data_IF_422781341785
#
_entry.id   IF_422781341785
#
_cell.length_a   1.000
_cell.length_b   1.000
_cell.length_c   1.000
_cell.angle_alpha   90.00
_cell.angle_beta   90.00
_cell.angle_gamma   90.00
#
_symmetry.space_group_name_H-M   'P 1'
#
loop_
_entity.id
_entity.type
_entity.pdbx_description
1 polymer ?
#
# COMPACT_ATOMS: atom_id res chain seq x y z
N UNK A 1 -8.49 -16.54 0.36
CA UNK A 1 -7.60 -16.14 1.26
C UNK A 1 -7.73 -16.27 2.34
N UNK A 2 -6.27 -16.94 3.16
CA UNK A 2 -6.62 -17.03 4.80
C UNK A 2 -6.05 -15.20 5.64
N UNK A 3 -6.61 -14.72 6.73
CA UNK A 3 -6.46 -14.16 7.53
C UNK A 3 -5.19 -13.66 7.22
N UNK A 4 -4.14 -14.40 7.65
CA UNK A 4 -2.71 -14.20 7.32
C UNK A 4 -2.27 -13.58 6.37
N UNK A 5 -2.65 -14.18 4.68
CA UNK A 5 -2.52 -13.66 3.78
C UNK A 5 -2.89 -11.82 3.43
N UNK A 6 -4.17 -11.84 3.93
CA UNK A 6 -4.75 -10.86 3.72
C UNK A 6 -3.90 -9.81 4.53
N UNK A 7 -3.31 -9.89 5.79
CA UNK A 7 -2.86 -9.12 6.56
C UNK A 7 -1.45 -8.74 5.81
N UNK A 8 -0.52 -9.90 4.97
CA UNK A 8 0.36 -9.70 4.83
C UNK A 8 0.43 -8.95 3.64
N UNK A 9 -0.81 -8.86 2.58
CA UNK A 9 -0.93 -8.34 1.43
C UNK A 9 -1.20 -6.47 1.48
N UNK A 10 -1.52 -6.68 2.49
CA UNK A 10 -2.79 -5.38 3.01
C UNK A 10 -1.20 -4.48 3.81
N UNK A 11 -0.48 -5.30 4.92
CA UNK A 11 0.35 -4.71 4.92
C UNK A 11 1.89 -3.93 3.89
N UNK A 12 2.06 -5.22 2.97
CA UNK A 12 3.23 -4.61 1.85
C UNK A 12 2.44 -3.58 1.42
N UNK A 13 1.03 -3.45 0.82
CA UNK A 13 0.13 -2.06 0.31
C UNK A 13 0.40 -0.83 1.20
N UNK A 14 0.09 -0.79 2.32
CA UNK A 14 -0.09 -0.19 3.36
C UNK A 14 1.72 1.12 3.68
N UNK A 15 2.38 0.12 3.44
CA UNK A 15 3.96 0.32 3.47
C UNK A 15 4.01 0.92 2.45
N UNK A 16 3.99 0.25 1.07
CA UNK A 16 4.10 1.10 -0.07
C UNK A 16 3.11 2.82 -0.19
N UNK A 17 2.31 2.57 -0.05
CA UNK A 17 1.30 3.54 0.10
C UNK A 17 2.01 4.60 1.00
N UNK A 18 2.10 4.50 2.20
CA UNK A 18 3.13 5.71 2.98
C UNK A 18 4.24 6.31 2.61
N UNK A 19 5.41 5.09 2.02
CA UNK A 19 6.15 5.89 1.22
C UNK A 19 6.15 6.78 -0.03
N UNK A 20 5.06 6.16 -0.90
CA UNK A 20 4.43 7.11 -1.78
C UNK A 20 3.68 8.55 -1.49
N UNK A 21 3.07 8.76 0.20
CA UNK A 21 2.68 9.55 0.51
C UNK A 21 3.84 10.41 0.75
N UNK A 22 5.29 10.06 1.37
CA UNK A 22 6.55 10.83 1.66
C UNK A 22 7.10 11.43 0.40
N UNK A 23 6.62 11.14 -0.71
CA UNK A 23 7.71 11.42 -1.84
C UNK A 23 6.78 12.21 -2.78
N UNK A 24 5.30 12.18 -2.35
CA UNK A 24 4.35 13.01 -2.84
C UNK A 24 3.62 13.82 -1.78
N UNK A 25 4.17 14.65 -1.12
CA UNK A 25 3.18 15.57 -0.27
C UNK A 25 1.60 15.96 -0.49
N UNK A 26 1.76 16.71 -2.32
CA UNK A 26 0.84 16.74 -2.26
C UNK A 26 -1.03 15.74 -2.53
N UNK A 27 -0.51 14.19 -2.50
CA UNK A 27 -1.54 14.01 -2.40
C UNK A 27 -1.87 13.41 -1.15
N UNK A 28 -0.98 13.64 -0.41
CA UNK A 28 -1.68 13.83 1.06
C UNK A 28 -2.47 14.91 1.30
N UNK A 29 -2.24 15.77 0.91
CA UNK A 29 -2.80 17.10 1.41
C UNK A 29 -3.85 16.94 0.64
N UNK A 30 -4.20 15.95 -0.75
CA UNK A 30 -5.65 15.72 -0.98
C UNK A 30 -6.28 14.33 0.32
N UNK A 31 -5.67 13.96 0.79
CA UNK A 31 -6.51 13.33 2.14
C UNK A 31 -7.22 14.21 3.35
N UNK A 32 -8.85 13.79 3.09
CA UNK A 32 -9.40 14.72 4.42
C UNK A 32 -8.64 14.25 5.67
N UNK A 33 -9.17 15.06 6.90
CA UNK A 33 -8.27 14.49 7.73
C UNK A 33 -9.80 13.24 8.78
N UNK A 34 -8.69 12.73 9.31
CA UNK A 34 -9.80 11.61 9.84
C UNK A 34 -10.63 10.10 8.79
N UNK A 35 -10.31 10.87 7.82
CA UNK A 35 -10.50 9.72 6.83
C UNK A 35 -10.16 7.89 6.85
N UNK A 36 -11.38 7.22 6.63
CA UNK A 36 -10.75 5.54 6.19
C UNK A 36 -10.70 5.83 4.73
N UNK A 37 -9.00 5.08 4.48
CA UNK A 37 -8.33 4.57 3.62
C UNK A 37 -8.90 3.28 2.99
N UNK A 38 -8.75 3.34 1.99
CA UNK A 38 -9.10 1.61 0.89
C UNK A 38 -7.83 1.29 0.03
N UNK A 39 -6.88 0.60 0.25
CA UNK A 39 -6.34 0.39 -0.67
C UNK A 39 -6.90 -0.99 -1.35
N UNK A 40 -7.02 -0.05 -2.86
CA UNK A 40 -7.79 -1.21 -3.83
C UNK A 40 -7.36 -1.86 -4.92
N UNK A 41 -6.21 -2.98 -4.67
CA UNK A 41 -4.76 -3.17 -6.12
C UNK A 41 -5.69 -3.78 -7.05
N UNK A 42 -5.56 -3.29 -8.59
CA UNK A 42 -6.58 -3.94 -9.70
C UNK A 42 -5.86 -5.72 -10.05
N UNK A 43 -4.98 -5.62 -9.53
CA UNK A 43 -4.32 -7.17 -9.53
C UNK A 43 -5.19 -8.20 -8.79
N UNK A 44 -5.84 -7.98 -7.91
CA UNK A 44 -6.08 -8.86 -6.84
C UNK A 44 -7.24 -8.21 -6.48
N UNK A 45 -8.57 -9.01 -7.46
CA UNK A 45 -9.88 -8.40 -7.18
C UNK A 45 -10.41 -9.21 -5.62
N UNK A 46 -9.98 -10.33 -5.22
CA UNK A 46 -10.16 -10.75 -3.90
C UNK A 46 -10.60 -10.05 -3.26
N UNK A 47 -8.96 -9.44 -2.79
CA UNK A 47 -8.75 -8.59 -1.57
C UNK A 47 -9.50 -7.06 -2.03
N UNK A 48 -9.39 -6.27 -3.16
CA UNK A 48 -10.18 -5.59 -3.30
C UNK A 48 -11.83 -6.00 -2.68
N UNK A 49 -12.55 -6.65 -2.97
CA UNK A 49 -13.74 -7.59 -2.51
C UNK A 49 -13.82 -7.55 -0.70
N UNK A 50 -12.68 -7.66 -0.13
CA UNK A 50 -12.59 -8.20 1.08
C UNK A 50 -12.16 -6.62 1.77
N UNK A 51 -11.22 -5.82 1.43
CA UNK A 51 -11.06 -4.48 1.76
C UNK A 51 -12.74 -3.75 1.92
N UNK A 52 -13.08 -3.44 0.49
CA UNK A 52 -14.66 -3.01 0.60
C UNK A 52 -15.80 -3.47 2.03
N UNK A 53 -15.58 -5.11 1.69
CA UNK A 53 -16.68 -5.34 3.20
C UNK A 53 -16.20 -5.03 4.25
N UNK A 54 -14.48 -4.96 4.71
CA UNK A 54 -13.89 -4.15 5.79
C UNK A 54 -14.65 -2.64 6.44
N UNK A 55 -14.89 -1.81 5.17
CA UNK A 55 -14.74 -0.55 5.59
C UNK A 55 -16.21 -0.38 5.33
N UNK A 56 -17.13 -1.07 5.70
CA UNK A 56 -18.69 -1.25 5.72
C UNK A 56 -19.23 -1.20 6.98
N UNK A 57 -18.11 -2.44 7.81
CA UNK A 57 -18.44 -2.38 8.70
C UNK A 57 -17.14 -1.50 10.09
N UNK A 58 -16.87 -1.16 9.52
CA UNK A 58 -15.48 -0.43 10.42
C UNK A 58 -15.66 1.25 10.33
N UNK A 59 -16.23 1.59 9.01
CA UNK A 59 -16.66 2.84 8.97
C UNK A 59 -17.45 3.43 10.30
N UNK A 60 -16.72 4.89 10.55
CA UNK A 60 -17.76 5.19 11.38
C UNK A 60 -18.89 6.06 11.06
N UNK A 61 -19.91 6.81 11.36
CA UNK A 61 -20.65 7.37 10.62
C UNK A 61 -19.62 9.19 10.48
N UNK A 62 -20.50 9.38 9.71
CA UNK A 62 -19.49 10.79 8.55
C UNK A 62 -18.33 11.01 8.55
N UNK A 63 -17.29 9.73 8.50
CA UNK A 63 -16.03 9.53 8.33
C UNK A 63 -15.63 9.26 6.96
N UNK A 64 -15.19 9.88 6.07
CA UNK A 64 -15.04 10.25 4.53
C UNK A 64 -13.83 8.86 4.43
N UNK A 65 -14.15 8.38 3.20
CA UNK A 65 -14.00 7.40 2.70
C UNK A 65 -13.44 7.39 1.71
N UNK A 66 -11.91 7.18 1.14
CA UNK A 66 -10.99 7.71 0.37
C UNK A 66 -10.76 6.30 -0.27
N UNK A 67 -10.72 6.15 -1.58
CA UNK A 67 -10.21 4.93 -2.33
C UNK A 67 -8.93 5.18 -3.20
N UNK A 68 -8.10 4.48 -2.27
CA UNK A 68 -6.78 4.19 -3.26
C UNK A 68 -6.37 3.09 -4.17
N UNK A 69 -6.88 3.53 -5.37
CA UNK A 69 -6.72 2.61 -6.64
C UNK A 69 -5.52 2.10 -6.67
N UNK A 70 -4.96 1.03 -6.95
CA UNK A 70 -3.31 0.83 -7.01
C UNK A 70 -3.42 -0.08 -8.23
N UNK A 71 -2.36 0.34 -9.16
CA UNK A 71 -2.68 -0.42 -10.32
C UNK A 71 -1.47 -1.61 -10.58
N UNK A 72 -0.45 -1.41 -9.99
CA UNK A 72 0.42 -2.46 -9.70
C UNK A 72 1.28 -1.96 -8.59
N UNK A 73 2.10 -3.29 -8.31
CA UNK A 73 3.20 -2.97 -7.11
C UNK A 73 4.54 -2.86 -7.81
N UNK A 74 5.64 -2.43 -8.39
CA UNK A 74 6.23 -2.74 -9.14
C UNK A 74 7.49 -3.57 -8.55
N UNK A 75 8.34 -4.78 -9.33
CA UNK A 75 8.91 -5.73 -8.58
C UNK A 75 10.21 -4.68 -7.86
N UNK A 76 10.69 -5.30 -6.93
CA UNK A 76 11.83 -4.89 -5.80
C UNK A 76 13.14 -4.59 -6.67
N UNK A 77 13.68 -3.92 -6.42
CA UNK A 77 14.86 -2.91 -6.96
C UNK A 77 16.18 -3.05 -6.23
N UNK A 78 17.11 -3.22 -6.04
CA UNK A 78 18.35 -2.91 -5.49
C UNK A 78 18.30 -1.50 -5.40
N UNK A 79 18.80 -1.29 -3.86
CA UNK A 79 18.80 0.19 -3.64
C UNK A 79 20.72 0.92 -3.48
N UNK A 80 21.17 -0.28 -4.02
CA UNK A 80 22.67 -0.59 -4.00
C UNK A 80 23.21 0.99 -5.02
N UNK A 81 23.99 1.82 -4.75
CA UNK A 81 24.34 2.82 -5.39
C UNK A 81 26.35 2.23 -5.91
N UNK A 82 26.45 2.01 -7.13
CA UNK A 82 27.58 1.67 -7.78
C UNK A 82 28.69 0.73 -6.39
N UNK A 83 27.81 -0.93 -5.97
CA UNK A 83 28.74 -1.50 -5.64
C UNK A 83 29.86 -1.78 -6.41
N UNK A 84 31.09 -2.28 -5.60
CA UNK A 84 32.06 -2.80 -6.66
C UNK A 84 32.66 -3.87 -5.70
N UNK A 85 32.81 -5.12 -6.83
CA UNK A 85 33.25 -6.07 -6.46
C UNK A 85 34.41 -6.42 -5.97
N UNK A 86 35.53 -6.59 -5.45
CA UNK A 86 36.71 -6.73 -4.49
C UNK A 86 37.11 -7.87 -3.50
N UNK A 87 37.82 -8.91 -4.45
CA UNK A 87 38.14 -10.08 -4.31
C UNK A 87 39.40 -10.31 -3.24
N UNK A 88 39.40 -10.70 -2.03
CA UNK A 88 40.60 -10.67 -1.16
C UNK A 88 41.26 -12.39 -1.51
N UNK A 89 42.31 -12.18 -1.33
CA UNK A 89 42.58 -13.66 -1.38
C UNK A 89 43.54 -14.11 -2.96
N UNK A 90 43.34 -13.68 -3.87
CA UNK A 90 44.11 -13.67 -4.86
C UNK A 90 45.18 -13.61 -5.27
#
# INVERSE_FOLDING_TARGET
MTEQEIFTKNLKLSTEFDLYLLEHPEVAEQIPDNALILLLPDEDPELCVHNLALAQTHREPDQPVVHIRVEKISPPRSRLVNPRVEIEGQ
#
